data_IF_868652600636
#
_entry.id   IF_868652600636
#
_cell.length_a   1.000
_cell.length_b   1.000
_cell.length_c   1.000
_cell.angle_alpha   90.00
_cell.angle_beta   90.00
_cell.angle_gamma   90.00
#
_symmetry.space_group_name_H-M   'P 1'
#
loop_
_entity.id
_entity.type
_entity.pdbx_description
1 polymer ?
#
# COMPACT_ATOMS: atom_id res chain seq x y z
N UNK A 1 4.97 1.34 5.36
CA UNK A 1 4.67 1.99 4.08
C UNK A 1 5.37 3.26 4.16
N UNK A 2 5.99 3.57 2.89
CA UNK A 2 6.63 4.98 2.85
C UNK A 2 6.40 5.70 1.39
N UNK A 3 6.37 7.05 1.25
CA UNK A 3 6.54 7.05 0.03
C UNK A 3 7.22 7.21 -1.15
N UNK A 4 8.32 6.72 -0.62
CA UNK A 4 9.36 5.61 -1.61
C UNK A 4 8.72 5.61 -2.83
N UNK A 5 8.06 4.73 -2.95
CA UNK A 5 7.38 4.11 -4.72
C UNK A 5 6.05 5.38 -4.90
N UNK A 6 5.99 6.46 -4.47
CA UNK A 6 4.89 7.30 -4.94
C UNK A 6 5.28 7.87 -6.61
N UNK A 7 6.52 7.62 -6.94
CA UNK A 7 6.69 7.92 -8.51
C UNK A 7 6.03 6.78 -9.40
N UNK A 8 5.31 5.70 -8.91
CA UNK A 8 4.83 5.17 -9.82
C UNK A 8 3.38 5.60 -9.99
N UNK A 9 2.49 6.23 -9.09
CA UNK A 9 1.49 6.91 -9.07
C UNK A 9 1.23 8.36 -10.26
N UNK A 10 3.15 8.99 -9.55
CA UNK A 10 3.21 10.32 -10.75
C UNK A 10 3.18 9.86 -11.98
N UNK A 11 3.59 8.29 -12.30
CA UNK A 11 3.95 8.15 -13.83
C UNK A 11 2.76 7.58 -14.18
N UNK A 12 1.85 6.33 -13.93
CA UNK A 12 0.97 5.85 -14.03
C UNK A 12 -0.14 6.93 -14.15
N UNK A 13 -0.63 7.10 -13.06
CA UNK A 13 -1.66 8.31 -12.67
C UNK A 13 -1.44 9.53 -13.07
N UNK A 14 -0.35 10.33 -13.22
CA UNK A 14 -0.33 11.99 -13.49
C UNK A 14 -0.91 12.59 -12.57
N UNK A 15 -0.57 11.82 -10.89
CA UNK A 15 -0.88 12.58 -9.91
C UNK A 15 0.57 13.56 -9.37
N UNK A 16 0.12 14.46 -8.75
CA UNK A 16 1.18 15.40 -8.45
C UNK A 16 0.28 16.23 -7.01
N UNK A 17 0.91 16.44 -5.56
CA UNK A 17 1.04 17.37 -4.79
C UNK A 17 0.99 18.53 -5.30
N UNK A 18 0.07 19.72 -4.80
CA UNK A 18 0.18 20.70 -4.86
C UNK A 18 -0.02 21.71 -3.59
N UNK A 19 -0.02 21.29 -2.97
CA UNK A 19 0.35 21.84 -0.93
C UNK A 19 1.69 22.30 -0.90
N UNK A 20 1.84 23.56 -0.49
CA UNK A 20 3.02 24.46 -0.39
C UNK A 20 3.87 23.55 0.88
N UNK A 21 5.09 23.24 0.41
CA UNK A 21 5.65 22.51 1.48
C UNK A 21 7.30 22.18 1.21
N UNK A 22 7.66 21.29 2.21
CA UNK A 22 9.43 21.25 1.69
C UNK A 22 9.03 20.00 1.50
N UNK A 23 9.38 19.60 0.26
CA UNK A 23 9.16 18.30 -0.22
C UNK A 23 10.79 17.76 -0.29
N UNK A 24 10.21 16.08 -0.41
CA UNK A 24 11.28 14.92 -0.92
C UNK A 24 10.74 14.49 -1.83
N UNK A 25 11.57 13.87 -3.26
CA UNK A 25 11.00 13.26 -4.01
C UNK A 25 9.46 13.93 -4.78
N UNK A 26 9.49 15.45 -4.66
CA UNK A 26 8.03 15.65 -4.88
C UNK A 26 7.09 15.68 -4.02
N UNK A 27 7.18 14.90 -3.06
CA UNK A 27 6.11 14.80 -2.08
C UNK A 27 6.88 15.20 -0.73
N UNK A 28 5.38 16.00 -0.15
CA UNK A 28 5.30 17.30 0.89
C UNK A 28 6.00 16.01 2.27
N UNK A 29 6.73 16.85 3.09
CA UNK A 29 7.98 15.76 3.95
C UNK A 29 6.81 15.23 5.21
N UNK A 30 5.88 15.90 5.49
CA UNK A 30 5.07 15.52 6.34
C UNK A 30 3.78 14.47 5.94
N UNK A 31 3.73 14.32 4.88
CA UNK A 31 3.04 12.87 4.34
C UNK A 31 3.95 11.63 4.29
N UNK A 32 5.26 11.52 4.45
CA UNK A 32 5.75 10.44 4.94
C UNK A 32 5.31 9.81 6.33
N UNK A 33 5.07 10.85 7.47
CA UNK A 33 4.95 10.42 8.72
C UNK A 33 2.98 10.06 8.60
N UNK A 34 2.22 10.81 8.01
CA UNK A 34 1.10 10.61 7.49
C UNK A 34 0.93 9.32 7.06
N UNK A 35 1.44 8.68 6.31
CA UNK A 35 1.53 7.46 5.76
C UNK A 35 1.76 6.35 6.34
N UNK A 36 2.39 6.42 7.48
CA UNK A 36 2.63 5.54 8.60
C UNK A 36 1.46 5.13 9.51
N UNK A 37 0.48 5.97 9.94
CA UNK A 37 -0.47 6.25 10.31
C UNK A 37 -1.53 5.41 9.45
N UNK A 38 -1.82 6.08 8.31
CA UNK A 38 -2.97 5.24 7.35
C UNK A 38 -2.68 3.85 7.09
N UNK A 39 -1.51 3.57 7.12
CA UNK A 39 -1.03 2.19 6.36
C UNK A 39 -0.92 1.11 7.92
N UNK A 40 -0.86 2.21 9.25
CA UNK A 40 -0.58 0.92 10.47
C UNK A 40 -2.45 0.82 10.06
N UNK A 41 -3.02 2.03 10.56
CA UNK A 41 -4.43 1.86 10.71
C UNK A 41 -5.17 0.64 9.38
N UNK A 42 -5.08 0.84 8.38
CA UNK A 42 -5.39 -0.16 7.23
C UNK A 42 -5.26 -1.32 7.73
N UNK A 43 -4.15 -2.11 8.02
CA UNK A 43 -3.57 -2.95 8.61
C UNK A 43 -4.29 -4.10 9.62
N UNK A 44 -4.38 -3.00 10.79
CA UNK A 44 -4.67 -3.43 12.26
C UNK A 44 -6.34 -3.52 11.68
N UNK A 45 -6.61 -2.99 10.91
CA UNK A 45 -8.29 -2.76 10.79
C UNK A 45 -8.95 -4.06 10.26
N UNK A 46 -7.96 -4.51 8.65
CA UNK A 46 -7.79 -5.32 8.06
C UNK A 46 -7.42 -6.81 8.86
N UNK A 47 -6.84 -6.59 9.69
CA UNK A 47 -6.20 -8.13 10.60
C UNK A 47 -8.14 -8.56 11.27
N UNK A 48 -8.90 -7.75 12.17
CA UNK A 48 -10.25 -8.17 12.20
C UNK A 48 -11.08 -9.26 11.60
N UNK A 49 -11.39 -8.86 10.34
CA UNK A 49 -11.64 -9.86 9.17
C UNK A 49 -11.27 -11.40 9.44
N UNK A 50 -10.05 -11.00 9.27
CA UNK A 50 -8.59 -12.31 8.74
C UNK A 50 -9.03 -13.15 9.81
N UNK A 51 -8.50 -12.86 11.27
CA UNK A 51 -8.96 -12.94 12.49
C UNK A 51 -10.36 -14.20 12.30
N UNK A 52 -11.70 -13.72 12.21
CA UNK A 52 -12.69 -13.88 12.19
C UNK A 52 -12.92 -15.29 11.13
N UNK A 53 -12.06 -15.23 10.22
CA UNK A 53 -12.17 -16.66 9.19
C UNK A 53 -11.15 -17.20 9.63
N UNK A 54 -9.86 -16.72 10.49
CA UNK A 54 -9.20 -18.30 10.69
C UNK A 54 -9.93 -18.86 11.65
N UNK A 55 -10.30 -18.49 13.05
CA UNK A 55 -11.08 -18.92 14.01
C UNK A 55 -12.49 -19.38 13.91
N UNK A 56 -13.38 -19.08 12.89
CA UNK A 56 -14.43 -19.08 12.70
C UNK A 56 -14.31 -20.87 11.39
N UNK A 57 -13.48 -20.80 11.08
CA UNK A 57 -13.48 -21.86 9.95
C UNK A 57 -12.02 -22.99 10.30
N UNK A 58 -12.93 -23.94 10.17
CA UNK A 58 -11.46 -25.24 9.80
C UNK A 58 -10.23 -25.51 8.95
N UNK A 59 -9.33 -25.49 9.57
CA UNK A 59 -8.61 -25.51 8.62
C UNK A 59 -8.64 -26.65 7.21
N UNK A 60 -8.61 -25.88 6.07
CA UNK A 60 -8.70 -26.56 5.10
C UNK A 60 -8.70 -25.74 3.38
N UNK A 61 -9.37 -26.50 2.22
CA UNK A 61 -9.13 -25.48 1.15
C UNK A 61 -10.18 -24.35 1.29
N UNK A 62 -11.66 -24.38 1.63
CA UNK A 62 -12.25 -23.72 1.95
C UNK A 62 -12.05 -21.98 2.63
N UNK A 63 -11.73 -22.47 3.88
CA UNK A 63 -10.80 -21.64 4.41
C UNK A 63 -9.78 -20.84 4.01
N UNK A 64 -8.85 -21.70 3.03
CA UNK A 64 -8.23 -20.78 2.57
C UNK A 64 -8.80 -20.10 1.43
N UNK A 65 -9.58 -20.34 0.36
CA UNK A 65 -10.47 -19.64 -0.52
C UNK A 65 -11.25 -18.68 -0.18
N UNK A 66 -11.32 -18.62 1.43
CA UNK A 66 -12.22 -17.47 2.14
C UNK A 66 -11.48 -16.24 2.48
N UNK A 67 -10.24 -16.99 2.83
CA UNK A 67 -9.00 -15.78 3.58
C UNK A 67 -8.79 -14.97 2.25
N UNK A 68 -8.44 -15.62 1.00
CA UNK A 68 -7.97 -15.19 0.05
C UNK A 68 -8.83 -13.90 -0.34
N UNK A 69 -9.90 -14.62 -0.70
CA UNK A 69 -11.36 -13.92 -1.29
C UNK A 69 -11.24 -12.52 -0.59
N UNK A 70 -11.73 -12.92 0.95
CA UNK A 70 -11.47 -11.46 1.58
C UNK A 70 -10.44 -10.97 1.53
N UNK A 71 -8.92 -11.08 1.53
CA UNK A 71 -7.88 -10.27 1.30
C UNK A 71 -7.74 -9.67 -0.07
N UNK A 72 -8.54 -10.12 -1.35
CA UNK A 72 -8.85 -9.22 -2.11
C UNK A 72 -9.44 -8.67 -2.95
N UNK A 73 -10.90 -8.74 -1.21
CA UNK A 73 -12.07 -7.80 -1.07
C UNK A 73 -11.63 -6.60 -0.78
N UNK A 74 -10.83 -6.78 0.55
CA UNK A 74 -10.76 -5.33 1.60
C UNK A 74 -9.47 -4.89 0.38
N UNK A 75 -8.52 -5.57 0.18
CA UNK A 75 -7.21 -4.57 -0.74
C UNK A 75 -7.69 -3.86 -1.78
N UNK A 76 -8.87 -4.41 -2.66
CA UNK A 76 -9.38 -3.27 -3.41
C UNK A 76 -10.52 -2.53 -2.59
N UNK A 77 -11.21 -2.34 -1.85
CA UNK A 77 -11.83 -1.81 -0.89
C UNK A 77 -11.10 -0.48 -0.10
N UNK A 78 -10.24 -1.21 0.25
CA UNK A 78 -9.33 -0.04 0.95
C UNK A 78 -8.56 0.75 0.14
N UNK A 79 -7.84 0.74 -1.09
CA UNK A 79 -7.27 0.92 -2.29
C UNK A 79 -8.64 2.11 -2.66
N UNK A 80 -9.61 1.73 -3.35
CA UNK A 80 -11.05 2.45 -3.42
C UNK A 80 -11.29 3.82 -2.80
N UNK A 81 -11.36 3.40 -1.62
CA UNK A 81 -11.59 4.13 -0.40
C UNK A 81 -10.81 5.18 -0.21
N UNK A 82 -9.36 4.87 -0.58
CA UNK A 82 -8.13 5.78 -0.39
C UNK A 82 -8.32 6.71 -1.33
N UNK A 83 -8.52 6.02 -2.65
CA UNK A 83 -8.75 6.81 -4.18
C UNK A 83 -9.09 7.87 -4.18
N UNK A 84 -10.67 7.30 -3.53
CA UNK A 84 -11.53 8.17 -3.09
C UNK A 84 -11.79 9.97 -2.08
N UNK A 85 -10.80 9.17 -1.25
CA UNK A 85 -10.61 9.99 -0.46
C UNK A 85 -9.50 11.45 -0.79
N UNK A 86 -8.74 10.36 -1.54
CA UNK A 86 -7.35 11.70 -2.02
C UNK A 86 -8.25 12.10 -3.35
N UNK A 87 -9.11 12.02 -4.04
CA UNK A 87 -9.50 12.93 -5.49
C UNK A 87 -10.22 14.21 -4.60
N UNK A 88 -11.13 13.67 -3.34
CA UNK A 88 -11.55 14.67 -2.49
C UNK A 88 -10.66 15.93 -1.80
N UNK A 89 -9.15 15.35 -1.99
CA UNK A 89 -8.05 16.60 -1.31
C UNK A 89 -7.87 17.54 -1.78
N UNK A 90 -7.84 18.85 -1.60
CA UNK A 90 -7.87 19.85 -2.06
C UNK A 90 -6.58 19.79 -3.08
N UNK A 91 -5.74 19.47 -2.08
CA UNK A 91 -3.84 19.51 -2.42
C UNK A 91 -3.33 18.78 -3.52
N UNK A 92 -4.32 17.54 -3.89
CA UNK A 92 -3.55 16.43 -4.95
C UNK A 92 -4.67 16.61 -5.90
N UNK A 93 -4.15 16.97 -7.08
CA UNK A 93 -4.43 17.10 -8.39
C UNK A 93 -4.32 15.38 -9.26
N UNK A 94 -5.36 15.22 -9.86
CA UNK A 94 -5.03 14.04 -10.81
C UNK A 94 -5.34 14.65 -12.51
N UNK A 95 -4.95 14.50 -13.45
CA UNK A 95 -5.10 14.50 -14.89
C UNK A 95 -6.83 14.21 -15.21
N UNK A 96 -6.71 12.79 -14.66
CA UNK A 96 -7.63 11.97 -15.16
C UNK A 96 -8.35 11.73 -13.82
N UNK A 97 -9.52 12.45 -13.31
CA UNK A 97 -10.14 11.52 -12.05
C UNK A 97 -10.37 9.95 -12.58
N UNK A 98 -10.96 9.67 -13.20
CA UNK A 98 -11.97 8.46 -13.73
C UNK A 98 -10.81 7.35 -14.18
N UNK A 99 -9.73 7.15 -14.46
CA UNK A 99 -9.17 6.76 -14.73
C UNK A 99 -8.04 6.08 -12.92
N UNK A 100 -8.41 7.47 -12.03
CA UNK A 100 -7.77 7.14 -10.77
C UNK A 100 -9.06 6.45 -9.72
N UNK A 101 -9.98 6.40 -9.98
CA UNK A 101 -10.92 5.50 -9.47
C UNK A 101 -10.93 3.99 -9.88
N UNK A 102 -10.67 3.71 -11.00
CA UNK A 102 -10.87 2.43 -12.04
C UNK A 102 -9.37 1.84 -11.97
N UNK A 103 -8.29 2.34 -12.34
CA UNK A 103 -6.86 1.93 -12.97
C UNK A 103 -6.19 1.86 -11.58
N UNK A 104 -5.94 3.60 -11.03
CA UNK A 104 -5.71 3.94 -10.23
C UNK A 104 -5.76 2.96 -8.53
N UNK A 105 -7.19 2.66 -8.22
CA UNK A 105 -8.02 2.02 -6.99
C UNK A 105 -7.44 0.36 -7.36
N UNK A 106 -7.27 0.15 -8.32
CA UNK A 106 -6.61 -1.80 -8.95
C UNK A 106 -4.75 -1.78 -8.66
N UNK A 107 -4.21 -0.35 -9.35
CA UNK A 107 -2.63 -0.45 -9.01
C UNK A 107 -2.62 0.00 -7.33
N UNK A 108 -3.68 0.45 -6.88
CA UNK A 108 -3.04 0.79 -5.61
C UNK A 108 -3.25 -0.44 -4.98
N UNK A 109 -4.29 -1.16 -4.67
CA UNK A 109 -4.47 -2.25 -4.16
C UNK A 109 -3.70 -3.58 -4.50
N UNK A 110 -2.72 -3.04 -4.91
CA UNK A 110 -1.13 -4.21 -4.85
C UNK A 110 -0.70 -4.35 -3.78
N UNK A 111 -0.45 -2.93 -3.39
CA UNK A 111 0.03 -2.99 -1.83
C UNK A 111 -0.77 -4.21 -0.17
N UNK A 112 -1.88 -3.75 -0.96
CA UNK A 112 -2.59 -4.52 0.19
C UNK A 112 -2.52 -6.16 0.11
N UNK A 113 -2.91 -6.27 -1.20
CA UNK A 113 -2.76 -7.92 -1.81
C UNK A 113 -1.27 -8.46 -1.21
N UNK A 114 -0.75 -7.78 -1.02
CA UNK A 114 0.75 -8.14 -0.21
C UNK A 114 0.65 -8.29 1.21
N UNK A 115 0.45 -6.64 1.10
CA UNK A 115 0.74 -6.09 2.94
C UNK A 115 -0.12 -6.85 3.79
N UNK A 116 -1.54 -7.35 3.48
CA UNK A 116 -2.24 -7.02 4.52
C UNK A 116 -2.11 -8.92 4.94
N UNK A 117 -1.93 -9.90 4.20
CA UNK A 117 -1.75 -11.20 4.53
C UNK A 117 -0.09 -11.41 5.39
N UNK A 118 0.67 -10.66 4.77
CA UNK A 118 2.43 -10.60 5.63
C UNK A 118 2.15 -9.69 6.79
N UNK A 119 1.42 -8.65 7.64
CA UNK A 119 1.12 -8.22 8.60
C UNK A 119 0.25 -8.64 9.36
N UNK A 120 -0.56 -9.70 9.12
CA UNK A 120 -1.47 -10.91 9.54
C UNK A 120 -0.66 -11.99 9.77
N UNK A 121 0.36 -12.30 9.39
CA UNK A 121 1.24 -13.42 9.39
C UNK A 121 2.17 -13.29 10.90
N UNK A 122 2.75 -11.94 10.87
CA UNK A 122 3.59 -11.54 11.56
C UNK A 122 2.92 -10.75 13.00
N UNK A 123 1.58 -10.72 13.19
CA UNK A 123 0.87 -9.83 14.53
C UNK A 123 0.06 -11.64 14.54
N UNK A 124 -0.11 -12.21 13.65
CA UNK A 124 -0.62 -13.73 14.49
C UNK A 124 -0.33 -14.82 13.71
N UNK A 125 0.84 -15.48 14.23
CA UNK A 125 1.97 -16.10 14.01
C UNK A 125 1.06 -18.25 14.35
N UNK A 126 1.30 -18.86 12.85
CA UNK A 126 0.52 -19.76 13.17
C UNK A 126 1.47 -20.82 13.88
N UNK A 127 2.63 -20.48 14.29
CA UNK A 127 3.35 -21.39 15.46
C UNK A 127 3.94 -20.36 16.27
N UNK A 128 4.96 -21.21 17.48
CA UNK A 128 5.52 -20.67 18.51
C UNK A 128 5.85 -19.04 18.55
N UNK A 129 5.59 -18.44 18.85
CA UNK A 129 5.86 -17.05 19.05
C UNK A 129 7.56 -16.79 19.14
N UNK A 130 8.09 -15.99 18.58
CA UNK A 130 9.43 -16.08 18.60
C UNK A 130 10.23 -15.75 20.00
N UNK A 131 11.03 -16.27 20.71
CA UNK A 131 11.39 -16.11 21.96
C UNK A 131 12.05 -15.17 21.90
N UNK A 132 12.55 -14.42 23.13
CA UNK A 132 12.93 -12.85 23.15
C UNK A 132 14.49 -11.81 22.49
N UNK A 133 14.55 -12.94 21.66
CA UNK A 133 15.63 -13.14 20.69
C UNK A 133 15.68 -11.43 19.55
N UNK A 134 16.11 -11.21 18.63
CA UNK A 134 16.21 -9.79 18.06
C UNK A 134 14.87 -9.43 17.32
N UNK A 135 14.53 -8.60 18.40
CA UNK A 135 13.08 -8.07 18.31
C UNK A 135 12.59 -7.26 16.87
N UNK A 136 13.57 -6.53 16.21
CA UNK A 136 13.36 -5.90 15.26
C UNK A 136 13.90 -6.60 13.60
N UNK A 137 14.78 -7.40 14.02
CA UNK A 137 15.49 -8.07 12.98
C UNK A 137 14.78 -8.74 11.79
N UNK A 138 13.89 -9.37 12.62
CA UNK A 138 12.85 -10.31 11.48
C UNK A 138 11.42 -9.55 11.25
N UNK A 139 11.10 -8.81 11.72
CA UNK A 139 9.98 -7.38 10.99
C UNK A 139 10.58 -6.98 10.21
N UNK A 140 11.72 -6.57 9.72
CA UNK A 140 12.76 -5.60 8.92
C UNK A 140 12.73 -6.52 7.91
N UNK A 141 12.74 -7.81 7.81
CA UNK A 141 13.39 -8.96 6.77
C UNK A 141 11.84 -8.87 6.00
N UNK A 142 10.77 -9.39 6.76
CA UNK A 142 9.55 -8.98 6.38
C UNK A 142 9.24 -8.06 5.89
N UNK A 143 9.60 -6.83 6.21
CA UNK A 143 9.47 -5.33 5.63
C UNK A 143 9.73 -4.93 4.05
N UNK A 144 11.25 -5.44 4.47
CA UNK A 144 11.95 -5.73 3.41
C UNK A 144 11.43 -6.57 2.05
N UNK A 145 11.02 -7.78 2.61
CA UNK A 145 10.43 -8.90 1.46
C UNK A 145 8.88 -7.89 1.00
N UNK A 146 8.33 -7.59 1.88
CA UNK A 146 7.13 -7.24 1.05
C UNK A 146 7.22 -5.36 0.07
N UNK A 147 8.17 -4.72 0.50
CA UNK A 147 8.67 -4.13 -0.32
C UNK A 147 9.08 -4.74 -1.69
N UNK A 148 9.99 -5.23 -1.28
CA UNK A 148 10.03 -5.78 -2.80
C UNK A 148 8.88 -6.45 -3.63
N UNK A 149 8.25 -7.02 -3.05
CA UNK A 149 7.28 -7.65 -3.64
C UNK A 149 6.04 -6.88 -4.00
N UNK A 150 5.82 -5.76 -3.29
CA UNK A 150 5.26 -4.71 -4.10
C UNK A 150 5.88 -4.05 -5.33
N UNK A 151 7.49 -3.78 -4.56
CA UNK A 151 7.60 -3.22 -6.11
C UNK A 151 8.01 -3.69 -7.25
N UNK A 152 7.89 -5.25 -7.29
CA UNK A 152 7.91 -5.95 -8.74
C UNK A 152 6.50 -6.39 -9.03
N UNK A 153 5.50 -6.02 -8.40
CA UNK A 153 4.10 -6.27 -8.58
C UNK A 153 3.55 -4.70 -9.41
N UNK A 154 4.01 -3.63 -8.43
CA UNK A 154 3.76 -2.44 -9.59
C UNK A 154 4.79 -2.23 -10.40
N UNK A 155 5.78 -2.45 -10.90
CA UNK A 155 6.68 -2.32 -11.90
C UNK A 155 6.07 -3.40 -13.00
N UNK A 156 5.78 -4.93 -12.93
CA UNK A 156 4.71 -5.33 -13.48
C UNK A 156 3.68 -4.81 -14.18
N UNK A 157 2.55 -3.63 -13.60
CA UNK A 157 1.70 -3.27 -13.80
C UNK A 157 2.36 -1.83 -15.06
N UNK A 158 3.11 -1.31 -14.26
CA UNK A 158 3.73 -0.01 -14.73
C UNK A 158 3.77 -0.72 -16.71
N UNK A 159 4.45 -1.77 -16.82
CA UNK A 159 5.49 -2.34 -18.06
C UNK A 159 4.18 -3.10 -18.56
N UNK A 160 3.43 -3.54 -18.19
CA UNK A 160 2.40 -4.28 -18.81
C UNK A 160 0.93 -3.38 -19.11
N UNK A 161 0.92 -3.04 -18.66
CA UNK A 161 -0.40 -2.11 -18.41
C UNK A 161 -0.10 -0.62 -19.32
N UNK A 162 0.94 -0.05 -18.27
CA UNK A 162 0.62 1.02 -18.62
C UNK A 162 1.86 1.68 -19.37
N UNK A 163 2.89 0.66 -19.93
CA UNK A 163 3.71 0.81 -21.06
C UNK A 163 5.14 2.20 -20.73
N UNK A 164 4.41 3.01 -19.66
CA UNK A 164 5.60 3.67 -19.01
C UNK A 164 6.82 3.99 -18.57
N UNK A 165 8.16 4.55 -19.23
CA UNK A 165 8.93 4.69 -18.34
C UNK A 165 9.30 5.08 -17.28
N UNK A 166 9.46 4.36 -16.00
CA UNK A 166 9.72 5.33 -14.56
C UNK A 166 10.58 6.73 -15.03
N UNK A 167 10.23 7.44 -14.65
CA UNK A 167 10.75 9.06 -13.93
C UNK A 167 10.57 9.09 -12.62
N UNK A 168 11.91 8.97 -11.99
CA UNK A 168 11.61 9.28 -10.87
C UNK A 168 12.20 11.00 -10.94
N UNK A 169 11.58 11.56 -10.80
CA UNK A 169 12.32 12.76 -10.36
C UNK A 169 11.13 13.61 -8.88
N UNK A 170 12.19 14.71 -8.87
CA UNK A 170 12.08 15.99 -7.60
C UNK A 170 13.56 16.28 -7.07
N UNK A 171 13.33 17.55 -6.74
CA UNK A 171 14.66 17.80 -5.90
C UNK A 171 14.34 17.44 -4.75
N UNK A 172 15.52 17.56 -4.02
CA UNK A 172 15.87 16.97 -2.66
C UNK A 172 15.17 18.41 -1.44
N UNK A 173 15.11 19.23 -2.09
CA UNK A 173 14.21 20.23 -1.28
C UNK A 173 14.09 21.53 -2.00
N UNK A 174 12.68 21.73 -2.11
CA UNK A 174 11.61 22.56 -2.85
C UNK A 174 10.56 23.34 -2.17
N UNK A 175 10.18 24.44 -1.77
CA UNK A 175 9.39 24.98 -1.32
C UNK A 175 8.54 25.62 -2.76
N UNK A 176 7.68 24.86 -3.03
CA UNK A 176 6.84 25.25 -4.42
C UNK A 176 5.62 26.08 -3.22
N UNK A 177 5.63 27.28 -3.84
CA UNK A 177 4.50 28.51 -3.44
C UNK A 177 3.67 28.55 -4.33
#
# INVERSE_FOLDING_TARGET
GNYWYTHYFYCVLRAKYTMPSWRLNDVPIAMYLATHFYFSSYHVLANLPQRYVRTAYTAGPQRTALQVGLILAMAYATAFMETLTICHFPYYSFEDRDMAYTVGSAFYGIYFIVSFPMYFAMDEPDGPQPGPGPRLAEPAIHSFAAGMMVLLGLDIVRLSVAGTPLSIGGLLWEVTG
#
